data_IF_212100313016
#
_entry.id   IF_212100313016
#
_cell.length_a   1.000
_cell.length_b   1.000
_cell.length_c   1.000
_cell.angle_alpha   90.00
_cell.angle_beta   90.00
_cell.angle_gamma   90.00
#
_symmetry.space_group_name_H-M   'P 1'
#
loop_
_entity.id
_entity.type
_entity.pdbx_description
1 polymer ?
#
# COMPACT_ATOMS: atom_id res chain seq x y z
N UNK A 1 9.40 32.69 0.68
CA UNK A 1 8.66 31.58 0.34
C UNK A 1 9.80 31.31 -0.96
N UNK A 2 10.54 30.70 -1.29
CA UNK A 2 10.92 30.02 -2.00
C UNK A 2 10.08 29.54 -3.43
N UNK A 3 9.88 30.30 -4.23
CA UNK A 3 9.42 29.27 -5.48
C UNK A 3 10.39 28.57 -6.47
N UNK A 4 10.34 27.63 -6.12
CA UNK A 4 11.54 27.01 -7.23
C UNK A 4 11.28 26.98 -8.50
N UNK A 5 12.24 27.05 -8.93
CA UNK A 5 12.29 27.83 -10.67
C UNK A 5 11.46 26.47 -11.69
N UNK A 6 10.52 26.56 -12.19
CA UNK A 6 9.86 25.48 -13.18
C UNK A 6 11.07 24.52 -14.00
N UNK A 7 10.81 23.62 -14.08
CA UNK A 7 11.09 22.78 -15.06
C UNK A 7 11.41 23.54 -16.34
N UNK A 8 12.31 23.14 -17.20
CA UNK A 8 12.63 23.81 -18.41
C UNK A 8 11.72 23.37 -19.27
N UNK A 9 11.50 21.70 -19.35
CA UNK A 9 10.77 20.99 -20.17
C UNK A 9 9.11 20.47 -19.79
N UNK A 10 8.50 21.53 -18.64
CA UNK A 10 7.45 21.62 -18.87
C UNK A 10 6.45 22.47 -19.44
N UNK A 11 5.65 21.78 -20.65
CA UNK A 11 4.58 22.55 -21.11
C UNK A 11 3.39 21.78 -21.02
N UNK A 12 2.60 22.42 -20.67
CA UNK A 12 0.68 22.20 -20.19
C UNK A 12 0.73 20.86 -19.28
N UNK A 13 1.37 20.88 -18.37
CA UNK A 13 1.47 19.47 -17.43
C UNK A 13 0.68 20.95 -15.99
N UNK A 14 -0.38 20.42 -15.70
CA UNK A 14 -1.15 20.92 -14.37
C UNK A 14 -0.16 20.06 -13.02
N UNK A 15 -0.42 21.02 -12.51
CA UNK A 15 0.11 20.16 -10.69
C UNK A 15 -0.74 19.66 -10.25
N UNK A 16 -2.04 19.42 -10.58
CA UNK A 16 -2.96 17.88 -10.15
C UNK A 16 -2.31 16.85 -11.25
N UNK A 17 -2.40 16.91 -12.32
CA UNK A 17 -1.53 16.01 -12.51
C UNK A 17 -0.60 15.48 -11.98
N UNK A 18 0.41 16.13 -12.12
CA UNK A 18 1.65 15.99 -11.14
C UNK A 18 1.48 15.56 -10.14
N UNK A 19 0.53 15.44 -9.18
CA UNK A 19 0.51 15.25 -7.98
C UNK A 19 -0.11 13.71 -8.43
N UNK A 20 -1.32 13.63 -9.50
CA UNK A 20 -2.08 12.51 -9.59
C UNK A 20 -1.11 11.26 -10.00
N UNK A 21 -0.40 11.39 -10.41
CA UNK A 21 0.71 10.51 -11.34
C UNK A 21 1.67 10.10 -10.08
N UNK A 22 2.15 10.63 -9.19
CA UNK A 22 2.82 10.54 -7.90
C UNK A 22 1.71 9.58 -6.66
N UNK A 23 0.63 9.80 -7.17
CA UNK A 23 -0.24 9.21 -5.95
C UNK A 23 -0.66 7.61 -6.86
N UNK A 24 -0.93 7.97 -8.36
CA UNK A 24 -0.55 6.43 -9.13
C UNK A 24 0.71 5.66 -8.97
N UNK A 25 1.67 6.22 -8.92
CA UNK A 25 2.99 5.67 -8.76
C UNK A 25 2.74 4.63 -7.58
N UNK A 26 2.37 5.44 -6.40
CA UNK A 26 2.03 4.39 -5.08
C UNK A 26 1.23 3.41 -4.77
N UNK A 27 0.21 3.81 -5.88
CA UNK A 27 -0.57 3.08 -6.20
C UNK A 27 -0.40 1.16 -6.70
N UNK A 28 0.55 1.87 -7.75
CA UNK A 28 1.01 0.61 -8.22
C UNK A 28 1.99 -0.20 -7.37
N UNK A 29 2.88 0.93 -7.17
CA UNK A 29 3.97 0.28 -5.77
C UNK A 29 3.26 -0.74 -4.80
N UNK A 30 1.86 -0.21 -4.08
CA UNK A 30 1.34 -0.83 -3.53
C UNK A 30 0.78 -2.08 -3.74
N UNK A 31 0.20 -2.37 -5.24
CA UNK A 31 -0.31 -3.11 -5.99
C UNK A 31 0.72 -4.52 -6.10
N UNK A 32 2.07 -4.08 -6.41
CA UNK A 32 3.05 -4.98 -6.78
C UNK A 32 3.48 -5.27 -5.25
N UNK A 33 3.20 -5.10 -4.21
CA UNK A 33 3.83 -5.31 -3.39
C UNK A 33 2.23 -6.54 -2.51
N UNK A 34 1.35 -6.25 -2.61
CA UNK A 34 0.34 -6.96 -2.67
C UNK A 34 0.24 -8.41 -3.37
N UNK A 35 0.61 -8.21 -4.79
CA UNK A 35 0.82 -9.30 -5.47
C UNK A 35 1.84 -10.64 -4.88
N UNK A 36 2.80 -9.46 -4.90
CA UNK A 36 4.08 -10.21 -3.72
C UNK A 36 3.71 -11.06 -2.71
N UNK A 37 3.02 -10.26 -1.65
CA UNK A 37 2.44 -11.05 -0.80
C UNK A 37 1.65 -12.29 -1.07
N UNK A 38 1.06 -12.23 -1.80
CA UNK A 38 -0.01 -13.42 -2.30
C UNK A 38 1.13 -14.36 -2.93
N UNK A 39 1.58 -13.79 -3.96
CA UNK A 39 2.63 -15.42 -4.30
C UNK A 39 3.22 -15.77 -3.30
N UNK A 40 3.88 -15.40 -2.26
CA UNK A 40 4.68 -16.07 -1.14
C UNK A 40 3.52 -16.74 -0.14
N UNK A 41 2.14 -16.22 -0.11
CA UNK A 41 1.24 -17.11 0.51
C UNK A 41 0.74 -18.51 -0.35
N UNK A 42 0.88 -18.33 -1.02
CA UNK A 42 0.15 -19.59 -2.30
C UNK A 42 1.68 -20.55 -2.63
N UNK A 43 2.84 -20.39 -2.39
CA UNK A 43 4.25 -21.05 -2.39
C UNK A 43 4.62 -21.55 -0.97
N UNK A 44 3.91 -21.56 0.07
CA UNK A 44 4.47 -22.10 1.47
C UNK A 44 3.81 -23.93 1.07
N UNK A 45 4.52 -24.27 2.24
CA UNK A 45 4.78 -25.74 2.21
C UNK A 45 2.96 -26.64 2.53
N UNK A 46 2.25 -25.72 3.11
CA UNK A 46 0.98 -25.89 3.54
C UNK A 46 -0.49 -25.89 2.68
N UNK A 47 0.05 -24.87 1.67
CA UNK A 47 -1.08 -24.38 0.86
C UNK A 47 -0.42 -24.83 -0.97
N UNK A 48 0.78 -24.90 -1.28
CA UNK A 48 1.30 -25.36 -2.02
C UNK A 48 0.81 -25.31 -3.65
N UNK A 49 0.37 -24.25 -3.51
CA UNK A 49 -0.57 -24.10 -5.20
C UNK A 49 0.59 -23.35 -6.26
N UNK A 50 1.41 -24.28 -6.60
CA UNK A 50 2.58 -23.25 -7.19
C UNK A 50 2.17 -22.95 -8.42
N UNK A 51 1.27 -22.29 -9.36
CA UNK A 51 1.03 -22.09 -10.77
C UNK A 51 0.12 -20.44 -9.79
N UNK A 52 -0.78 -20.37 -8.82
CA UNK A 52 -1.14 -19.13 -8.35
C UNK A 52 0.21 -18.23 -7.78
N UNK A 53 0.86 -19.06 -7.49
CA UNK A 53 2.36 -18.60 -6.91
C UNK A 53 3.06 -17.64 -8.09
N UNK A 54 3.34 -18.65 -9.19
CA UNK A 54 4.01 -18.08 -10.39
C UNK A 54 3.23 -16.59 -10.75
N UNK A 55 1.64 -17.09 -11.34
CA UNK A 55 0.96 -16.01 -11.53
C UNK A 55 0.79 -14.42 -10.81
N UNK A 56 0.76 -14.70 -9.72
CA UNK A 56 1.32 -13.59 -8.83
C UNK A 56 2.12 -12.94 -8.45
N UNK A 57 3.62 -13.68 -8.88
CA UNK A 57 4.89 -13.23 -8.85
C UNK A 57 4.75 -12.41 -10.02
N UNK A 58 4.37 -13.02 -11.27
CA UNK A 58 4.55 -12.45 -12.58
C UNK A 58 3.38 -10.61 -12.35
N UNK A 59 2.18 -10.91 -12.38
CA UNK A 59 1.77 -10.08 -11.67
C UNK A 59 2.18 -8.69 -11.07
N UNK A 60 2.81 -9.26 -10.09
CA UNK A 60 3.88 -8.47 -8.78
C UNK A 60 5.20 -7.58 -9.62
N UNK A 61 5.31 -8.16 -10.90
CA UNK A 61 6.40 -7.81 -11.60
C UNK A 61 5.67 -6.39 -12.70
N UNK A 62 4.54 -6.50 -13.55
CA UNK A 62 3.57 -6.33 -14.09
C UNK A 62 4.03 -4.63 -13.59
N UNK A 63 3.28 -5.01 -12.48
CA UNK A 63 2.85 -3.66 -11.74
C UNK A 63 3.97 -2.53 -11.30
N UNK A 64 4.66 -3.19 -10.83
CA UNK A 64 6.20 -2.53 -10.87
C UNK A 64 7.05 -1.91 -12.32
N UNK A 65 6.76 -2.43 -13.13
CA UNK A 65 7.04 -1.94 -14.05
C UNK A 65 5.93 -0.84 -15.12
N UNK A 66 4.95 -1.44 -14.53
CA UNK A 66 3.76 0.01 -14.78
C UNK A 66 3.56 1.37 -13.97
N UNK A 67 4.70 1.19 -12.33
CA UNK A 67 5.42 2.33 -11.59
C UNK A 67 6.20 2.98 -12.47
N UNK A 68 7.28 2.04 -12.52
CA UNK A 68 8.75 2.75 -13.14
C UNK A 68 8.08 3.43 -14.67
N UNK A 69 7.19 3.19 -15.80
CA UNK A 69 6.64 4.10 -16.77
C UNK A 69 6.18 5.21 -16.18
N UNK A 70 5.29 5.24 -15.14
CA UNK A 70 4.67 6.20 -15.03
C UNK A 70 6.21 7.33 -14.21
N UNK A 71 6.95 7.05 -13.27
CA UNK A 71 8.02 7.73 -13.23
C UNK A 71 8.88 8.10 -14.06
N UNK A 72 9.08 7.59 -15.36
CA UNK A 72 9.52 8.35 -16.08
C UNK A 72 8.60 9.10 -17.68
N UNK A 73 7.75 8.87 -17.01
CA UNK A 73 6.27 9.84 -17.98
C UNK A 73 6.74 11.25 -16.97
N UNK A 74 6.54 11.06 -15.63
CA UNK A 74 6.80 12.36 -14.47
C UNK A 74 8.19 12.79 -15.04
N UNK A 75 9.23 12.10 -15.16
CA UNK A 75 10.36 13.15 -14.94
C UNK A 75 10.33 13.62 -16.93
N UNK A 76 9.81 13.18 -18.05
CA UNK A 76 10.07 13.21 -19.03
C UNK A 76 8.75 14.43 -19.27
N UNK A 77 7.73 15.02 -18.55
CA UNK A 77 6.46 16.05 -18.19
C UNK A 77 6.99 17.47 -17.62
N UNK A 78 8.25 16.93 -17.18
CA UNK A 78 8.75 18.14 -16.03
C UNK A 78 8.46 17.93 -14.83
N UNK A 79 7.84 17.09 -14.20
CA UNK A 79 7.20 16.85 -12.84
C UNK A 79 8.19 16.63 -12.00
N UNK A 80 8.04 16.11 -10.52
CA UNK A 80 8.91 15.40 -9.69
C UNK A 80 8.40 14.62 -9.08
N UNK A 81 9.14 13.77 -8.93
CA UNK A 81 8.98 12.44 -8.31
C UNK A 81 8.92 12.32 -6.30
N UNK A 82 7.91 12.29 -5.71
CA UNK A 82 7.78 12.05 -4.33
C UNK A 82 7.13 11.04 -4.27
N UNK A 83 8.20 9.75 -3.72
CA UNK A 83 7.92 8.43 -3.66
C UNK A 83 7.31 8.51 -1.70
N UNK A 84 6.65 7.61 -1.36
CA UNK A 84 6.15 7.78 0.00
C UNK A 84 5.99 6.14 0.43
N UNK A 85 5.38 5.50 1.58
CA UNK A 85 5.96 4.95 2.24
C UNK A 85 4.62 4.03 1.69
N UNK A 86 5.21 2.56 0.99
CA UNK A 86 4.24 1.29 0.69
C UNK A 86 3.46 0.92 1.62
N UNK A 87 2.40 1.20 2.43
CA UNK A 87 1.77 0.28 3.19
C UNK A 87 2.20 -1.42 3.29
N UNK A 88 2.19 -1.97 4.33
CA UNK A 88 2.25 -3.39 4.46
C UNK A 88 0.77 -4.15 3.85
N UNK A 89 0.99 -4.94 3.36
CA UNK A 89 -0.23 -5.45 3.19
C UNK A 89 -1.15 -5.95 4.23
N UNK A 90 -2.08 -5.43 4.22
CA UNK A 90 -2.94 -5.61 5.57
C UNK A 90 -3.71 -7.19 5.56
N UNK A 91 -2.42 -8.14 5.94
CA UNK A 91 -2.64 -9.74 6.26
C UNK A 91 -3.83 -9.80 6.93
N UNK A 92 -4.96 -10.40 6.87
CA UNK A 92 -5.86 -10.87 7.52
C UNK A 92 -5.55 -11.89 8.15
N UNK A 93 -4.27 -12.18 8.49
CA UNK A 93 -3.56 -13.52 9.99
C UNK A 93 -3.49 -13.02 11.06
N UNK A 94 -2.83 -11.47 10.86
CA UNK A 94 -2.41 -11.38 12.52
C UNK A 94 -3.20 -9.78 12.77
N UNK A 95 -4.58 -9.64 12.85
CA UNK A 95 -4.73 -9.13 13.93
C UNK A 95 -5.13 -9.84 15.20
N UNK A 96 -3.73 -10.12 16.26
CA UNK A 96 -4.09 -10.03 17.39
C UNK A 96 -5.23 -9.69 17.78
N UNK A 97 -6.26 -10.26 18.13
CA UNK A 97 -7.70 -9.28 18.79
C UNK A 97 -6.37 -8.78 19.91
N UNK A 98 -7.07 -7.51 19.64
CA UNK A 98 -7.08 -6.47 21.73
C UNK A 98 -8.01 -7.21 22.06
N UNK A 99 -7.88 -7.95 22.82
CA UNK A 99 -8.60 -8.49 23.82
C UNK A 99 -8.59 -7.08 24.78
N UNK A 100 -9.41 -6.31 24.81
CA UNK A 100 -10.33 -5.65 25.45
C UNK A 100 -10.55 -6.11 26.89
N UNK A 101 -9.30 -6.33 27.64
CA UNK A 101 -9.15 -7.12 29.10
C UNK A 101 -10.19 -5.66 30.00
N UNK A 102 -11.87 -6.40 29.65
CA UNK A 102 -12.69 -6.07 30.99
C UNK A 102 -12.34 -6.43 31.72
N UNK A 103 -11.57 -5.76 32.55
CA UNK A 103 -11.72 -5.76 34.41
C UNK A 103 -13.05 -6.12 34.76
N UNK A 104 -13.23 -7.38 35.06
CA UNK A 104 -13.98 -7.37 35.99
C UNK A 104 -13.68 -7.56 37.31
N UNK A 105 -14.49 -6.49 37.62
CA UNK A 105 -14.51 -6.19 39.37
C UNK A 105 -15.24 -6.94 40.07
N UNK A 106 -14.58 -7.20 40.80
CA UNK A 106 -15.89 -8.54 41.83
C UNK A 106 -16.20 -8.14 42.86
N UNK A 107 -17.41 -7.65 43.00
CA UNK A 107 -18.21 -7.19 44.47
C UNK A 107 -18.98 -6.38 43.99
N UNK A 108 -20.14 -6.27 43.49
CA UNK A 108 -21.48 -5.76 43.66
C UNK A 108 -22.39 -6.48 44.38
N UNK A 109 -22.28 -6.77 45.64
CA UNK A 109 -23.51 -6.56 46.30
C UNK A 109 -23.78 -5.57 47.04
N UNK A 110 -25.58 -4.93 46.33
CA UNK A 110 -25.97 -4.24 46.83
C UNK A 110 -27.79 -4.16 46.48
N UNK A 111 -28.13 -4.81 48.00
CA UNK A 111 -29.39 -4.06 48.50
C UNK A 111 -30.80 -4.56 47.73
N UNK A 112 -31.57 -5.38 48.68
CA UNK A 112 -33.19 -5.22 48.15
C UNK A 112 -33.63 -4.45 49.43
N UNK A 113 -34.81 -3.84 49.21
CA UNK A 113 -35.58 -2.98 50.18
C UNK A 113 -36.52 -3.70 50.35
N UNK A 114 -37.08 -3.80 51.61
CA UNK A 114 -38.54 -4.47 51.82
C UNK A 114 -39.78 -3.50 51.32
#
# INVERSE_FOLDING_TARGET
MTTASTSQVRQNYHQDSEAAINRQINLELYASYVYLSMSYYFDRDDVALKNFAKYFLHQSHEEREHAEKLMKLQNQRGGRIFLQDIKPTGTPGHQGQKKSHRKIIPGRTLYVPD
#
